data_IF_295171996597
#
_entry.id   IF_295171996597
#
_cell.length_a   1.000
_cell.length_b   1.000
_cell.length_c   1.000
_cell.angle_alpha   90.00
_cell.angle_beta   90.00
_cell.angle_gamma   90.00
#
_symmetry.space_group_name_H-M   'P 1'
#
loop_
_entity.id
_entity.type
_entity.pdbx_description
1 polymer ?
#
# COMPACT_ATOMS: atom_id res chain seq x y z
N UNK A 1 8.65 -9.81 -15.13
CA UNK A 1 8.13 -9.07 -15.95
C UNK A 1 7.05 -9.59 -16.94
N UNK A 2 5.40 -9.04 -16.51
CA UNK A 2 4.44 -10.09 -17.41
C UNK A 2 4.40 -9.12 -18.77
N UNK A 3 4.30 -9.23 -19.58
CA UNK A 3 3.63 -8.95 -21.14
C UNK A 3 2.59 -9.16 -21.73
N UNK A 4 0.93 -8.37 -21.90
CA UNK A 4 -0.05 -8.33 -22.44
C UNK A 4 -0.26 -8.06 -23.35
N UNK A 5 -0.82 -8.07 -24.49
CA UNK A 5 -1.43 -7.73 -25.85
C UNK A 5 -2.67 -7.56 -25.49
N UNK A 6 -3.37 -6.67 -26.23
CA UNK A 6 -5.05 -6.43 -26.13
C UNK A 6 -5.50 -5.76 -27.64
N UNK A 7 -5.97 -6.52 -27.77
CA UNK A 7 -6.89 -5.88 -29.38
C UNK A 7 -7.97 -5.85 -29.22
N UNK A 8 -8.25 -4.21 -29.36
CA UNK A 8 -9.62 -3.24 -28.90
C UNK A 8 -11.00 -3.78 -30.34
N UNK A 9 -11.77 -4.70 -29.67
CA UNK A 9 -13.00 -4.74 -30.71
C UNK A 9 -13.75 -3.77 -30.92
N UNK A 10 -15.45 -4.08 -31.47
CA UNK A 10 -16.12 -2.96 -31.54
C UNK A 10 -16.62 -2.22 -31.12
N UNK A 11 -16.81 -3.52 -29.86
CA UNK A 11 -17.56 -3.06 -28.29
C UNK A 11 -16.50 -2.12 -27.66
N UNK A 12 -15.75 -2.19 -27.29
CA UNK A 12 -14.58 -1.39 -26.64
C UNK A 12 -14.44 -0.08 -27.60
N UNK A 13 -15.13 0.25 -28.66
CA UNK A 13 -14.56 1.35 -29.72
C UNK A 13 -15.29 2.87 -28.21
N UNK A 14 -14.24 3.76 -28.10
CA UNK A 14 -14.89 5.03 -27.29
C UNK A 14 -14.67 5.03 -25.85
N UNK A 15 -14.13 3.59 -25.49
CA UNK A 15 -13.80 4.00 -24.03
C UNK A 15 -12.76 4.16 -24.18
N UNK A 16 -12.17 4.61 -22.45
CA UNK A 16 -10.76 5.10 -22.16
C UNK A 16 -9.65 3.99 -21.96
N UNK A 17 -8.82 3.81 -22.41
CA UNK A 17 -7.94 3.27 -22.83
C UNK A 17 -7.79 2.89 -20.77
N UNK A 18 -7.20 3.27 -20.15
CA UNK A 18 -7.45 3.46 -18.83
C UNK A 18 -8.27 2.76 -17.39
N UNK A 19 -9.62 3.08 -18.43
CA UNK A 19 -10.84 2.29 -18.04
C UNK A 19 -11.16 0.93 -18.66
N UNK A 20 -10.59 0.51 -20.11
CA UNK A 20 -10.35 -0.79 -20.48
C UNK A 20 -9.59 -1.69 -20.03
N UNK A 21 -8.41 -1.24 -19.95
CA UNK A 21 -7.05 -2.18 -19.15
C UNK A 21 -7.61 -2.45 -17.34
N UNK A 22 -7.96 -1.23 -16.86
CA UNK A 22 -8.53 -1.95 -15.37
C UNK A 22 -9.67 -3.02 -15.45
N UNK A 23 -10.53 -3.06 -16.28
CA UNK A 23 -11.75 -3.81 -16.21
C UNK A 23 -10.93 -5.28 -17.19
N UNK A 24 -9.83 -5.37 -17.51
CA UNK A 24 -9.38 -6.29 -18.67
C UNK A 24 -7.98 -7.49 -17.63
N UNK A 25 -7.95 -6.37 -16.55
CA UNK A 25 -6.48 -6.58 -16.01
C UNK A 25 -6.60 -6.85 -14.20
N UNK A 26 -7.20 -7.69 -13.74
CA UNK A 26 -7.52 -7.62 -12.28
C UNK A 26 -6.99 -7.36 -10.62
N UNK A 27 -5.57 -7.15 -11.31
CA UNK A 27 -4.30 -7.08 -10.27
C UNK A 27 -4.12 -5.18 -10.92
N UNK A 28 -4.92 -4.83 -11.66
CA UNK A 28 -4.11 -3.00 -12.05
C UNK A 28 -5.61 -2.08 -11.55
N UNK A 29 -5.26 -1.44 -10.69
CA UNK A 29 -6.57 -0.21 -10.48
C UNK A 29 -6.03 0.27 -11.86
N UNK A 30 -7.06 1.91 -12.19
CA UNK A 30 -7.18 2.97 -12.54
C UNK A 30 -6.06 3.77 -12.65
N UNK A 31 -5.74 3.86 -11.56
CA UNK A 31 -4.30 5.08 -11.30
C UNK A 31 -2.93 4.01 -11.49
N UNK A 32 -3.35 2.94 -11.07
CA UNK A 32 -1.99 1.63 -11.46
C UNK A 32 -1.71 2.07 -13.25
N UNK A 33 -2.78 1.78 -14.32
CA UNK A 33 -2.66 1.61 -15.40
C UNK A 33 -2.07 3.52 -15.97
N UNK A 34 -2.66 4.51 -15.17
CA UNK A 34 -2.45 6.03 -15.68
C UNK A 34 -0.71 6.00 -15.16
N UNK A 35 -0.32 5.48 -13.98
CA UNK A 35 1.17 5.51 -13.60
C UNK A 35 2.00 4.78 -15.27
N UNK A 36 1.15 3.41 -15.40
CA UNK A 36 2.27 2.41 -16.56
C UNK A 36 2.40 3.23 -17.99
N UNK A 37 1.13 4.45 -17.98
CA UNK A 37 0.98 5.08 -19.11
C UNK A 37 2.18 6.18 -19.23
N UNK A 38 2.17 6.58 -18.35
CA UNK A 38 3.21 7.84 -17.56
C UNK A 38 4.67 7.49 -17.95
N UNK A 39 4.78 6.30 -17.37
CA UNK A 39 6.73 5.30 -17.25
C UNK A 39 6.55 5.19 -18.65
N UNK A 40 5.52 4.44 -19.61
CA UNK A 40 6.22 4.75 -21.11
C UNK A 40 5.48 3.06 -20.96
N UNK A 41 5.63 2.28 -20.32
CA UNK A 41 4.98 0.56 -19.85
C UNK A 41 3.69 0.02 -20.99
N UNK A 42 2.95 1.56 -21.22
CA UNK A 42 1.56 0.32 -22.12
C UNK A 42 2.09 1.52 -22.85
N UNK A 43 1.56 0.83 -24.15
CA UNK A 43 1.89 1.31 -25.86
C UNK A 43 0.47 1.28 -26.55
N UNK A 44 0.47 1.90 -27.38
CA UNK A 44 -0.80 1.91 -28.24
C UNK A 44 -0.46 1.90 -30.35
N UNK A 45 -0.39 0.74 -30.40
CA UNK A 45 0.32 0.54 -32.03
C UNK A 45 1.59 0.76 -32.51
N UNK A 46 2.49 0.09 -30.77
CA UNK A 46 3.51 0.63 -31.33
C UNK A 46 4.10 2.07 -30.33
N UNK A 47 2.88 3.02 -30.15
CA UNK A 47 3.78 4.37 -30.10
C UNK A 47 2.88 4.52 -28.12
N UNK A 48 3.56 6.00 -27.87
CA UNK A 48 2.97 5.98 -26.76
C UNK A 48 1.48 6.76 -27.03
N UNK A 49 0.75 6.63 -25.17
CA UNK A 49 -0.70 7.04 -25.17
C UNK A 49 -0.40 7.82 -24.25
N UNK A 50 -2.25 8.47 -24.33
CA UNK A 50 -2.52 8.99 -22.70
C UNK A 50 -3.65 8.44 -22.10
N UNK A 51 -3.91 8.09 -20.88
CA UNK A 51 -4.40 7.90 -20.01
C UNK A 51 -6.39 7.72 -20.45
N UNK A 52 -6.41 8.69 -20.76
CA UNK A 52 -7.60 9.25 -21.81
C UNK A 52 -8.01 9.04 -22.96
N UNK A 53 -7.26 8.40 -23.45
CA UNK A 53 -7.25 8.34 -25.09
C UNK A 53 -8.61 7.16 -25.53
N UNK A 54 -9.27 7.08 -26.29
CA UNK A 54 -10.20 6.85 -26.39
C UNK A 54 -9.99 5.54 -27.87
N UNK A 55 -10.01 4.18 -27.40
CA UNK A 55 -10.14 3.10 -28.03
C UNK A 55 -10.89 3.41 -29.54
N UNK A 56 -10.24 2.74 -30.52
CA UNK A 56 -10.57 2.63 -31.97
C UNK A 56 -10.94 1.26 -32.34
N UNK A 57 -11.54 0.67 -33.23
CA UNK A 57 -11.25 -0.92 -33.40
C UNK A 57 -10.02 -1.25 -33.85
N UNK A 58 -9.94 -2.40 -33.94
CA UNK A 58 -8.53 -3.10 -34.00
C UNK A 58 -7.05 -1.91 -33.38
N UNK A 59 -7.31 -1.45 -32.34
CA UNK A 59 -6.31 -0.39 -31.80
C UNK A 59 -5.23 -2.04 -31.01
N UNK A 60 -3.92 -2.12 -30.81
CA UNK A 60 -3.52 -2.58 -30.03
C UNK A 60 -3.06 -2.26 -28.99
N UNK A 61 -2.69 -2.81 -27.99
CA UNK A 61 -2.84 -2.30 -26.38
C UNK A 61 -1.28 -3.22 -25.70
N UNK A 62 -0.11 -3.27 -25.92
CA UNK A 62 0.74 -3.45 -25.50
C UNK A 62 0.88 -3.14 -23.95
N UNK A 63 0.81 -4.04 -23.25
CA UNK A 63 1.48 -3.42 -21.17
C UNK A 63 2.33 -4.36 -20.96
N UNK A 64 3.13 -3.64 -20.43
CA UNK A 64 4.41 -4.24 -19.94
C UNK A 64 4.11 -3.97 -18.35
N UNK A 65 4.27 -4.99 -17.47
CA UNK A 65 4.06 -5.15 -15.82
C UNK A 65 5.20 -5.72 -15.41
N UNK A 66 5.42 -4.32 -14.74
CA UNK A 66 7.07 -4.75 -14.07
C UNK A 66 6.96 -5.27 -12.74
N UNK A 67 7.69 -6.67 -12.56
CA UNK A 67 7.65 -6.98 -11.52
C UNK A 67 8.25 -5.86 -10.33
N UNK A 68 6.97 -6.39 -9.86
CA UNK A 68 6.74 -5.81 -8.04
C UNK A 68 8.37 -6.36 -7.46
N UNK A 69 9.33 -5.52 -7.12
CA UNK A 69 10.37 -6.18 -6.62
C UNK A 69 9.53 -6.09 -4.91
N UNK A 70 9.55 -6.89 -4.56
CA UNK A 70 9.47 -7.09 -2.71
C UNK A 70 10.16 -6.33 -1.90
N UNK A 71 9.39 -5.46 -1.38
CA UNK A 71 10.88 -4.27 -0.81
C UNK A 71 10.66 -5.49 0.49
N UNK A 72 11.94 -6.30 0.66
CA UNK A 72 12.25 -7.12 2.49
C UNK A 72 12.05 -5.96 3.17
N UNK A 73 11.55 -5.65 4.20
CA UNK A 73 11.64 -5.18 5.40
C UNK A 73 12.24 -6.13 6.45
N UNK A 74 13.26 -5.02 6.60
CA UNK A 74 14.25 -6.09 7.64
C UNK A 74 14.16 -4.75 8.58
N UNK A 75 14.37 -5.96 10.17
CA UNK A 75 14.64 -5.53 11.69
C UNK A 75 15.26 -4.45 11.88
N UNK A 76 15.13 -3.45 12.38
CA UNK A 76 16.20 -2.21 12.45
C UNK A 76 16.06 -2.01 14.41
N UNK A 77 17.31 -2.10 14.74
CA UNK A 77 16.95 -1.24 16.12
C UNK A 77 16.76 0.12 16.35
N UNK A 78 16.19 0.34 15.89
CA UNK A 78 15.36 2.04 16.43
C UNK A 78 14.97 1.63 18.05
N UNK A 79 15.02 3.21 18.35
CA UNK A 79 14.36 2.88 20.20
C UNK A 79 12.98 3.13 19.89
N UNK A 80 12.01 2.52 20.47
CA UNK A 80 10.39 2.71 20.56
C UNK A 80 10.14 3.39 21.70
N UNK A 81 9.38 4.40 21.69
CA UNK A 81 8.56 4.57 22.76
C UNK A 81 7.40 4.29 23.17
N UNK A 82 7.60 2.95 24.12
CA UNK A 82 6.62 1.88 24.42
C UNK A 82 6.10 2.46 25.87
N UNK A 83 4.54 3.22 25.38
CA UNK A 83 3.59 3.37 26.58
C UNK A 83 2.54 1.99 27.69
N UNK A 84 2.19 0.96 26.39
CA UNK A 84 2.11 -0.17 26.88
C UNK A 84 2.59 -1.47 26.24
N UNK A 85 2.96 -2.61 27.17
CA UNK A 85 2.93 -3.85 26.31
C UNK A 85 2.42 -5.15 27.01
N UNK A 86 1.85 -6.31 26.11
CA UNK A 86 1.24 -7.35 27.20
C UNK A 86 1.28 -8.30 25.75
N UNK A 87 1.17 -9.62 26.02
CA UNK A 87 1.25 -10.69 24.94
C UNK A 87 0.37 -10.52 23.49
N UNK A 88 -0.47 -9.42 23.69
CA UNK A 88 -1.62 -9.32 22.90
C UNK A 88 -1.41 -7.91 21.87
N UNK A 89 -0.65 -7.48 22.66
CA UNK A 89 -0.79 -5.68 22.06
C UNK A 89 0.41 -5.16 22.58
N UNK A 90 1.09 -3.93 21.41
CA UNK A 90 2.01 -3.41 21.83
C UNK A 90 1.51 -1.62 21.55
N UNK A 91 1.46 -1.01 22.10
CA UNK A 91 1.50 0.54 22.45
C UNK A 91 2.55 1.57 22.09
N UNK A 92 2.76 2.30 21.37
CA UNK A 92 4.02 2.99 21.35
C UNK A 92 3.21 4.63 20.93
N UNK A 93 4.62 5.52 21.33
CA UNK A 93 4.27 6.84 21.31
C UNK A 93 5.29 7.38 20.16
N UNK A 94 4.38 7.40 18.61
CA UNK A 94 5.30 7.44 17.44
C UNK A 94 6.24 8.54 17.13
N UNK A 95 7.25 8.95 17.33
CA UNK A 95 7.49 10.47 16.68
C UNK A 95 7.15 11.35 15.77
N UNK A 96 7.56 12.41 15.61
CA UNK A 96 7.53 13.42 14.47
C UNK A 96 8.51 12.82 13.55
N UNK A 97 8.34 12.84 12.45
CA UNK A 97 9.76 12.46 11.03
C UNK A 97 9.32 10.76 10.80
N UNK A 98 8.96 9.50 11.46
CA UNK A 98 9.19 8.83 11.73
C UNK A 98 7.91 8.48 10.54
N UNK A 99 7.80 7.58 9.46
CA UNK A 99 6.95 6.70 8.64
C UNK A 99 6.22 5.09 9.72
N UNK A 100 5.67 5.17 9.22
CA UNK A 100 4.72 4.35 10.27
C UNK A 100 5.24 2.93 9.41
N UNK A 101 5.29 2.64 8.05
CA UNK A 101 5.51 1.10 7.28
C UNK A 101 6.09 1.66 5.77
N UNK A 102 7.27 1.01 5.58
CA UNK A 102 8.13 1.33 3.94
C UNK A 102 7.27 1.60 3.40
N UNK A 103 7.95 2.36 2.26
CA UNK A 103 6.93 2.70 0.78
C UNK A 103 8.41 3.60 0.23
N UNK A 104 7.90 3.61 -1.08
CA UNK A 104 8.58 4.06 -2.07
C UNK A 104 9.04 5.61 -1.55
N UNK A 105 10.67 5.46 -1.52
CA UNK A 105 11.28 6.98 -0.68
C UNK A 105 11.69 6.89 0.49
N UNK A 106 10.74 5.56 1.29
CA UNK A 106 11.60 5.07 2.59
C UNK A 106 11.21 3.81 2.99
N UNK A 107 12.17 3.35 2.62
CA UNK A 107 12.48 1.74 2.45
C UNK A 107 12.84 1.37 4.02
N UNK A 108 13.35 2.26 5.16
CA UNK A 108 14.14 1.80 6.29
C UNK A 108 13.71 2.80 6.92
N UNK A 109 14.12 2.71 8.12
CA UNK A 109 14.08 3.80 9.69
C UNK A 109 12.59 4.09 9.64
N UNK A 110 11.64 3.01 9.91
CA UNK A 110 10.38 2.84 9.60
C UNK A 110 9.50 1.94 10.75
N UNK A 111 8.71 2.99 11.85
CA UNK A 111 7.79 1.87 12.90
C UNK A 111 7.78 0.73 12.48
N UNK A 112 7.69 -0.04 11.27
CA UNK A 112 7.82 -1.44 11.18
C UNK A 112 8.65 -2.23 11.41
N UNK A 113 10.19 -1.08 11.05
CA UNK A 113 11.33 -1.59 11.29
C UNK A 113 11.92 -2.59 12.56
N UNK A 114 11.37 -1.23 13.33
CA UNK A 114 11.76 -1.03 14.68
C UNK A 114 10.93 -2.28 15.18
N UNK A 115 9.39 -2.44 15.01
CA UNK A 115 8.75 -3.06 15.59
C UNK A 115 9.02 -4.83 15.11
N UNK A 116 9.71 -4.98 14.40
CA UNK A 116 10.03 -6.49 13.94
C UNK A 116 11.30 -6.50 14.67
N UNK A 117 12.21 -5.56 15.11
CA UNK A 117 13.06 -5.53 15.95
C UNK A 117 12.80 -6.23 17.21
N UNK A 118 11.89 -5.26 17.90
CA UNK A 118 11.59 -5.07 18.74
C UNK A 118 10.58 -6.60 19.55
N UNK A 119 9.65 -7.10 18.57
CA UNK A 119 8.88 -8.17 18.64
C UNK A 119 8.97 -9.59 18.03
N UNK A 120 10.39 -9.14 17.01
CA UNK A 120 10.81 -10.62 16.43
C UNK A 120 9.78 -10.95 15.59
N UNK A 121 9.32 -12.72 15.78
CA UNK A 121 8.26 -13.29 15.33
C UNK A 121 6.47 -12.96 15.95
N UNK A 122 6.69 -12.25 17.07
CA UNK A 122 5.47 -11.54 17.90
C UNK A 122 4.95 -10.74 17.01
N UNK A 123 4.56 -10.81 16.41
CA UNK A 123 3.75 -9.72 15.12
C UNK A 123 2.70 -10.33 14.41
N UNK A 124 0.98 -9.43 14.32
CA UNK A 124 0.22 -10.31 13.64
C UNK A 124 0.42 -10.31 11.85
N UNK A 125 0.42 -11.70 11.25
CA UNK A 125 0.61 -11.71 10.12
C UNK A 125 -0.23 -11.23 8.96
N UNK A 126 -1.28 -11.21 9.60
CA UNK A 126 -3.15 -11.28 8.56
C UNK A 126 -2.72 -9.63 7.52
N UNK A 127 -1.74 -8.44 7.55
CA UNK A 127 -2.14 -7.54 6.55
C UNK A 127 -0.49 -8.53 5.87
N UNK A 128 -0.04 -9.64 6.07
CA UNK A 128 0.94 -9.92 5.43
C UNK A 128 2.47 -9.87 5.51
N UNK A 129 3.57 -10.09 5.07
CA UNK A 129 4.93 -9.31 6.09
C UNK A 129 5.13 -7.89 5.64
N UNK A 130 4.41 -7.53 4.81
CA UNK A 130 4.75 -5.71 4.47
C UNK A 130 4.15 -5.51 5.64
N UNK A 131 3.35 -5.71 6.63
CA UNK A 131 2.46 -4.95 7.48
C UNK A 131 2.19 -5.51 8.83
N UNK A 132 3.08 -5.99 9.53
CA UNK A 132 2.97 -7.05 10.25
C UNK A 132 2.31 -6.47 11.65
N UNK A 133 1.41 -6.26 12.40
CA UNK A 133 0.60 -6.04 12.99
C UNK A 133 -0.19 -4.25 13.11
N UNK A 134 0.43 -3.86 12.11
CA UNK A 134 -0.41 -2.26 11.49
C UNK A 134 -1.64 -2.56 11.71
N UNK A 135 -2.38 -2.14 12.42
CA UNK A 135 -4.53 -1.86 12.23
C UNK A 135 -4.98 -0.52 11.85
N UNK A 136 -3.78 0.32 12.47
CA UNK A 136 -4.00 1.86 11.73
C UNK A 136 -2.49 2.33 11.71
N UNK A 137 -2.93 3.87 11.04
CA UNK A 137 -1.50 4.91 10.95
C UNK A 137 -2.02 6.09 10.86
N UNK A 138 -0.89 7.15 11.10
CA UNK A 138 -0.84 8.11 11.34
C UNK A 138 0.18 8.69 9.99
N UNK A 139 -0.11 10.06 10.03
CA UNK A 139 1.21 10.52 8.51
C UNK A 139 2.43 10.95 9.80
N UNK A 140 3.19 11.11 8.63
CA UNK A 140 4.97 10.89 8.68
C UNK A 140 5.27 12.00 9.89
N UNK A 141 4.98 13.28 9.77
CA UNK A 141 4.95 14.03 10.92
C UNK A 141 3.79 14.48 11.92
N UNK A 142 3.11 13.89 11.46
CA UNK A 142 2.20 13.66 13.38
C UNK A 142 2.93 12.52 14.46
N UNK A 143 2.98 13.39 15.13
CA UNK A 143 3.18 12.37 16.58
C UNK A 143 1.86 11.80 17.02
N UNK A 144 2.30 10.50 17.82
CA UNK A 144 1.41 9.73 18.77
C UNK A 144 1.07 8.56 19.28
N UNK A 145 -0.13 8.15 19.81
CA UNK A 145 -0.40 6.93 20.43
C UNK A 145 -0.74 6.21 19.33
N UNK A 146 -0.20 4.90 18.51
CA UNK A 146 -0.59 3.82 17.81
C UNK A 146 -0.23 2.27 18.55
N UNK A 147 -1.06 1.73 18.28
CA UNK A 147 -1.62 0.32 18.93
C UNK A 147 -1.46 -0.23 17.95
N UNK A 148 -0.77 -1.61 17.80
CA UNK A 148 0.27 -2.78 17.45
C UNK A 148 -0.41 -3.97 17.92
N UNK A 149 -0.88 -5.01 16.95
CA UNK A 149 -1.36 -6.17 17.34
C UNK A 149 -0.14 -7.26 17.24
N UNK A 150 -0.17 -8.08 18.20
CA UNK A 150 0.97 -9.00 18.44
C UNK A 150 0.88 -10.35 17.74
N UNK A 151 -0.31 -10.33 17.75
CA UNK A 151 -1.17 -11.93 17.18
C UNK A 151 -2.60 -11.50 16.28
N UNK A 152 -2.79 -12.24 15.90
CA UNK A 152 -3.99 -12.44 14.99
C UNK A 152 -5.42 -11.87 15.55
N UNK A 153 -5.26 -12.68 16.91
CA UNK A 153 -6.86 -12.23 17.43
C UNK A 153 -6.78 -10.97 17.77
N UNK A 154 -5.89 -10.38 18.59
CA UNK A 154 -5.57 -8.86 18.96
C UNK A 154 -6.08 -8.25 17.31
N UNK A 155 -5.35 -8.38 15.94
CA UNK A 155 -5.42 -7.70 14.80
C UNK A 155 -7.13 -7.61 14.17
N UNK A 156 -7.63 -8.62 14.45
CA UNK A 156 -9.09 -8.98 14.32
C UNK A 156 -9.97 -8.18 15.53
N UNK A 157 -9.34 -7.74 16.76
CA UNK A 157 -10.44 -7.51 17.19
C UNK A 157 -9.91 -5.44 17.06
N UNK A 158 -9.06 -5.41 17.06
CA UNK A 158 -8.90 -4.10 16.78
C UNK A 158 -8.98 -3.21 15.58
N UNK A 159 -9.13 -4.03 14.47
CA UNK A 159 -9.66 -3.81 13.21
C UNK A 159 -11.05 -3.54 13.14
N UNK A 160 -12.06 -4.66 14.06
CA UNK A 160 -13.25 -4.45 14.23
C UNK A 160 -13.71 -2.94 14.55
N UNK A 161 -13.24 -2.65 16.08
CA UNK A 161 -13.09 -1.65 16.92
C UNK A 161 -13.28 -0.20 15.64
N UNK A 162 -11.82 -0.36 15.17
CA UNK A 162 -11.19 0.85 14.43
C UNK A 162 -12.33 1.16 13.03
N UNK A 163 -12.88 -0.32 13.05
CA UNK A 163 -13.74 -0.16 11.73
C UNK A 163 -15.45 0.56 11.96
N UNK A 164 -15.93 -0.14 13.68
CA UNK A 164 -16.98 0.39 14.00
C UNK A 164 -17.21 1.65 14.84
N UNK A 165 -15.74 2.60 14.91
CA UNK A 165 -15.33 3.62 15.33
C UNK A 165 -15.29 3.73 16.74
N UNK A 166 -15.56 2.56 17.19
CA UNK A 166 -15.62 2.25 19.02
C UNK A 166 -14.71 2.76 19.83
N UNK A 167 -13.53 2.94 18.83
CA UNK A 167 -12.08 3.97 19.20
C UNK A 167 -12.24 4.99 19.49
N UNK A 168 -12.18 5.63 20.93
CA UNK A 168 -11.96 7.31 20.94
C UNK A 168 -10.91 8.08 20.61
N UNK A 169 -10.64 8.45 19.47
CA UNK A 169 -9.62 9.15 18.71
C UNK A 169 -9.39 10.49 19.22
N UNK A 170 -8.71 11.32 19.70
CA UNK A 170 -8.41 12.12 19.93
C UNK A 170 -6.90 13.00 19.47
N UNK A 171 -7.18 14.14 18.41
CA UNK A 171 -6.15 14.79 17.71
C UNK A 171 -5.81 16.12 18.67
N UNK A 172 -5.03 16.63 18.43
CA UNK A 172 -4.47 17.98 18.69
C UNK A 172 -3.90 18.83 17.47
N UNK A 173 -4.52 19.71 16.96
CA UNK A 173 -3.63 20.42 15.60
C UNK A 173 -3.53 22.01 16.04
N UNK A 174 -2.24 22.26 15.48
CA UNK A 174 -1.67 23.82 15.77
C UNK A 174 -2.31 24.54 13.97
N UNK A 175 -3.19 25.51 13.74
CA UNK A 175 -3.49 25.90 12.66
C UNK A 175 -3.30 27.62 12.67
#
# INVERSE_FOLDING_TARGET
MDYFTFAAEKEDVGTRIDVFLAENMEDLSRSGVQKLIDEGMITLNGGKTKANYKLREKDIIDVTVPEVKEVEILPEDIPLDILYEDADVIVVNKPQGMVVHPAPGHTSGTLVNALMFHCGDDLSGINGEKRPGIVHRIDKDTSGVLMIAKNDMAHQSLAAQLAEHSITRKYNAVV
#
